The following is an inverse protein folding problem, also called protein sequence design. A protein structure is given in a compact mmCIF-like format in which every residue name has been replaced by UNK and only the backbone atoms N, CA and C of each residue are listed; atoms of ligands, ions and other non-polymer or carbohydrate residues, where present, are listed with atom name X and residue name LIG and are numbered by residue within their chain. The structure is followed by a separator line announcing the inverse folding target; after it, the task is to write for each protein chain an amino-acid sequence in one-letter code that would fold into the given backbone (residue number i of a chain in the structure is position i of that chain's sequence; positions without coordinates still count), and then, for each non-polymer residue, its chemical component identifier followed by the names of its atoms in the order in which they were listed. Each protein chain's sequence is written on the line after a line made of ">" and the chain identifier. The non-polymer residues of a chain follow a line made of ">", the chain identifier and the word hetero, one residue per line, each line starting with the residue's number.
data_IF_983391948840
#
_entry.id   IF_983391948840
#
_cell.length_a   1.000
_cell.length_b   1.000
_cell.length_c   1.000
_cell.angle_alpha   90.00
_cell.angle_beta   90.00
_cell.angle_gamma   90.00
#
_symmetry.space_group_name_H-M   'P 1'
#
loop_
_entity.id
_entity.type
_entity.pdbx_description
1 polymer ?
#
# COMPACT_ATOMS: atom_id res chain seq x y z
N UNK A 1 -6.24 -16.12 -7.00
CA UNK A 1 -5.69 -16.74 -6.46
C UNK A 1 -4.86 -15.67 -5.83
N UNK A 2 -5.00 -15.58 -4.09
CA UNK A 2 -4.63 -14.27 -3.32
C UNK A 2 -2.66 -14.35 -3.09
N UNK A 3 -2.38 -13.56 -4.33
CA UNK A 3 -1.29 -13.27 -4.25
C UNK A 3 -0.47 -12.85 -2.67
N UNK A 4 0.56 -13.60 -2.26
CA UNK A 4 0.73 -13.05 -0.64
C UNK A 4 1.56 -11.90 -0.90
N UNK A 5 0.66 -10.47 -0.46
CA UNK A 5 1.68 -9.40 -0.62
C UNK A 5 2.63 -9.18 0.49
N UNK A 6 4.18 -9.29 0.35
CA UNK A 6 4.81 -8.76 1.41
C UNK A 6 5.65 -7.31 1.54
N UNK A 7 6.42 -7.08 2.43
CA UNK A 7 7.07 -5.88 2.58
C UNK A 7 8.22 -6.24 1.76
N UNK A 8 8.94 -5.73 0.76
CA UNK A 8 9.48 -5.22 -0.21
C UNK A 8 8.83 -5.71 -1.70
N UNK A 9 7.57 -6.30 -1.62
CA UNK A 9 7.59 -6.45 -2.87
C UNK A 9 7.04 -5.47 -3.92
N UNK A 10 7.91 -5.43 -5.12
CA UNK A 10 7.08 -4.78 -6.52
C UNK A 10 6.11 -5.16 -6.98
N UNK A 11 5.32 -3.91 -6.92
CA UNK A 11 3.38 -3.93 -6.79
C UNK A 11 3.24 -2.90 -7.86
N UNK A 12 2.16 -2.99 -8.84
CA UNK A 12 1.51 -2.09 -9.33
C UNK A 12 -0.23 -2.12 -8.93
N UNK A 13 -0.97 -0.63 -8.81
CA UNK A 13 -1.89 -0.40 -8.36
C UNK A 13 -2.27 0.99 -9.47
N UNK A 14 -3.35 1.12 -9.32
CA UNK A 14 -4.24 1.95 -10.17
C UNK A 14 -4.47 3.02 -9.61
N UNK A 15 -4.62 4.09 -9.88
CA UNK A 15 -4.72 5.83 -9.58
C UNK A 15 -5.59 5.87 -10.40
N UNK A 16 -6.08 7.36 -10.23
CA UNK A 16 -6.79 8.31 -11.01
C UNK A 16 -6.09 8.64 -12.19
N UNK A 17 -4.40 8.68 -11.95
CA UNK A 17 -3.47 9.58 -13.30
C UNK A 17 -3.18 8.16 -13.74
N UNK A 18 -3.36 6.82 -13.50
CA UNK A 18 -3.19 5.70 -14.67
C UNK A 18 -2.65 4.25 -13.47
N UNK A 19 -1.80 3.65 -14.18
CA UNK A 19 -1.46 2.55 -13.17
C UNK A 19 0.19 2.81 -12.15
N UNK A 20 0.30 2.91 -11.19
CA UNK A 20 1.06 3.45 -10.60
C UNK A 20 2.74 1.90 -10.58
N UNK A 21 3.29 2.42 -10.27
CA UNK A 21 4.42 1.34 -10.16
C UNK A 21 5.17 1.76 -9.03
N UNK A 22 5.63 0.70 -7.90
CA UNK A 22 6.31 1.19 -6.55
C UNK A 22 6.34 -0.36 -5.85
N UNK A 23 6.58 -0.18 -4.59
CA UNK A 23 7.23 -0.88 -3.34
C UNK A 23 6.24 -1.55 -2.07
N UNK A 24 6.03 -2.56 -1.83
CA UNK A 24 5.20 -2.69 0.00
C UNK A 24 6.36 -2.01 0.48
N UNK A 25 5.99 -1.12 1.54
CA UNK A 25 6.97 -0.03 2.33
C UNK A 25 6.11 -1.32 3.48
N UNK A 26 5.12 -1.68 3.85
CA UNK A 26 4.58 -2.30 5.44
C UNK A 26 3.34 -2.99 4.90
N UNK A 27 2.85 -3.77 6.11
CA UNK A 27 1.79 -4.31 5.87
C UNK A 27 0.89 -4.10 7.04
N UNK A 28 -0.32 -3.72 7.28
CA UNK A 28 -0.81 -3.03 8.39
C UNK A 28 -2.57 -4.26 8.36
N UNK A 29 -2.01 -5.05 9.82
CA UNK A 29 -3.54 -5.94 10.20
C UNK A 29 -3.94 -5.52 11.30
N UNK A 30 -3.83 -4.09 11.76
CA UNK A 30 -4.68 -3.49 13.04
C UNK A 30 -4.83 -1.77 12.69
N UNK A 31 -5.59 -1.49 13.35
CA UNK A 31 -5.51 0.02 13.45
C UNK A 31 -4.42 0.42 13.61
N UNK A 32 -4.15 1.63 12.47
CA UNK A 32 -2.64 2.45 12.57
C UNK A 32 -2.87 3.47 12.29
N UNK A 33 -1.87 4.62 12.88
CA UNK A 33 -2.01 5.92 12.20
C UNK A 33 -0.67 6.01 11.18
N UNK A 34 -0.60 6.00 9.76
CA UNK A 34 0.49 6.25 8.87
C UNK A 34 0.80 7.40 7.85
N UNK A 35 2.01 7.77 8.31
CA UNK A 35 1.78 8.97 7.30
C UNK A 35 2.41 8.74 5.99
N UNK A 36 1.53 9.81 4.85
CA UNK A 36 1.16 9.37 3.76
C UNK A 36 1.20 10.82 2.85
N UNK A 37 2.84 10.82 3.19
CA UNK A 37 3.75 12.13 2.53
C UNK A 37 4.15 12.95 3.78
N UNK A 38 5.17 13.86 3.14
CA UNK A 38 5.58 15.03 4.07
C UNK A 38 5.00 15.56 5.53
N UNK A 39 3.84 15.82 5.25
CA UNK A 39 2.98 16.47 6.57
C UNK A 39 1.60 15.84 6.52
N UNK A 40 1.11 14.74 5.92
CA UNK A 40 0.02 14.16 5.68
C UNK A 40 -0.26 12.97 6.41
N UNK A 41 -1.02 12.61 7.62
CA UNK A 41 -0.90 11.42 8.40
C UNK A 41 -2.70 10.99 7.99
N UNK A 42 -2.74 9.83 7.92
CA UNK A 42 -3.96 8.90 7.93
C UNK A 42 -4.50 7.94 8.76
N UNK A 43 -5.55 7.57 9.24
CA UNK A 43 -5.79 6.86 9.71
C UNK A 43 -5.87 5.04 9.48
N UNK A 44 -5.75 4.16 9.17
CA UNK A 44 -5.92 3.34 8.65
C UNK A 44 -7.01 2.21 9.42
N UNK A 45 -8.10 1.68 8.99
CA UNK A 45 -8.69 0.86 9.48
C UNK A 45 -8.09 -0.60 9.23
N UNK A 46 -7.93 -1.69 9.43
CA UNK A 46 -7.17 -2.94 9.23
C UNK A 46 -7.45 -4.02 10.23
N UNK A 47 -7.72 -5.27 9.77
CA UNK A 47 -7.72 -6.60 10.67
C UNK A 47 -7.00 -7.73 9.87
N UNK A 48 -6.49 -8.42 10.82
CA UNK A 48 -6.47 -9.71 10.09
C UNK A 48 -7.47 -10.01 8.78
N UNK A 49 -7.91 -10.52 8.76
CA UNK A 49 -9.41 -10.55 7.79
C UNK A 49 -9.25 -9.66 6.87
N UNK A 50 -8.74 -8.29 7.08
CA UNK A 50 -9.05 -7.13 5.86
C UNK A 50 -7.72 -6.44 6.34
N UNK A 51 -6.41 -6.88 5.83
CA UNK A 51 -5.12 -6.67 6.27
C UNK A 51 -4.87 -5.17 4.56
N UNK A 52 -4.28 -4.08 4.79
CA UNK A 52 -3.87 -3.13 4.08
C UNK A 52 -2.18 -3.35 4.06
N UNK A 53 -2.05 -2.74 3.03
CA UNK A 53 -0.73 -2.35 2.72
C UNK A 53 -0.37 -1.18 2.34
N UNK A 54 0.73 -0.64 2.88
CA UNK A 54 1.32 0.79 2.60
C UNK A 54 2.44 0.86 1.39
N UNK A 55 1.79 1.12 0.29
CA UNK A 55 3.13 1.14 -1.07
C UNK A 55 3.80 2.40 -1.22
N UNK A 56 4.97 2.21 -1.77
CA UNK A 56 5.80 3.54 -2.12
C UNK A 56 6.10 3.64 -3.37
N UNK A 57 5.64 4.24 -4.63
CA UNK A 57 5.70 5.10 -5.59
C UNK A 57 6.98 5.19 -6.04
N UNK A 58 7.46 4.04 -6.81
CA UNK A 58 8.94 4.26 -7.15
C UNK A 58 9.30 5.64 -7.90
N UNK A 59 8.44 5.98 -8.65
CA UNK A 59 8.88 7.43 -9.31
C UNK A 59 8.45 8.75 -8.46
N UNK A 60 7.79 9.22 -7.52
CA UNK A 60 7.68 10.05 -6.98
C UNK A 60 7.94 9.96 -5.30
N UNK A 61 8.56 8.58 -4.68
CA UNK A 61 8.88 8.41 -3.48
C UNK A 61 7.43 8.60 -2.47
N UNK A 62 6.23 8.94 -2.98
CA UNK A 62 5.18 9.18 -2.15
C UNK A 62 4.40 7.71 -1.60
N UNK A 63 3.97 7.94 -0.31
CA UNK A 63 3.35 6.67 -0.19
C UNK A 63 1.46 6.82 -0.08
N UNK A 64 1.10 5.82 -0.39
CA UNK A 64 -0.36 5.27 -0.30
C UNK A 64 -0.92 4.14 0.39
N UNK A 65 -1.62 3.87 0.61
CA UNK A 65 -2.60 2.53 1.44
C UNK A 65 -3.46 2.01 0.69
N UNK A 66 -3.71 0.86 0.63
CA UNK A 66 -4.67 -0.22 -0.20
C UNK A 66 -4.88 -1.24 0.13
N UNK A 67 -6.01 -1.91 0.12
CA UNK A 67 -6.19 -3.25 0.12
C UNK A 67 -5.36 -3.96 -0.48
N UNK A 68 -4.95 -5.38 0.00
CA UNK A 68 -4.15 -6.29 -0.12
C UNK A 68 -4.48 -6.77 -1.73
N UNK A 69 -5.76 -6.65 -1.79
CA UNK A 69 -6.61 -7.22 -3.14
C UNK A 69 -6.15 -6.26 -4.03
N UNK A 70 -6.40 -4.63 -3.93
CA UNK A 70 -6.35 -3.94 -4.77
C UNK A 70 -4.78 -3.62 -5.58
N UNK A 71 -4.01 -4.42 -5.36
CA UNK A 71 -2.40 -4.28 -5.29
C UNK A 71 -2.15 -5.75 -6.22
N UNK A 72 -1.34 -5.63 -7.83
CA UNK A 72 -0.29 -6.50 -8.27
C UNK A 72 0.37 -6.64 -7.98
N UNK A 73 1.30 -7.76 -7.61
CA UNK A 73 2.45 -8.13 -7.95
C UNK A 73 3.21 -7.93 -9.16
N UNK A 74 4.34 -7.48 -9.21
CA UNK A 74 5.05 -7.52 -10.57
C UNK A 74 6.06 -8.73 -10.63
#
# INVERSE_FOLDING_TARGET
>A
MTQSIKKGDSVTWNSQQGSIKGKVVKKVVKDETVKVGENKKRRVKASNENPQVIVKSNKTGKQAVHKVESVKKQ
#
